data_IF_757470193018
#
_entry.id   IF_757470193018
#
_cell.length_a   1.000
_cell.length_b   1.000
_cell.length_c   1.000
_cell.angle_alpha   90.00
_cell.angle_beta   90.00
_cell.angle_gamma   90.00
#
_symmetry.space_group_name_H-M   'P 1'
#
loop_
_entity.id
_entity.type
_entity.pdbx_description
1 polymer ?
#
# COMPACT_ATOMS: atom_id res chain seq x y z
N UNK A 1 -31.34 -4.51 6.86
CA UNK A 1 -30.02 -3.62 6.75
C UNK A 1 -29.90 -2.77 6.01
N UNK A 2 -29.19 -1.63 6.36
CA UNK A 2 -29.03 -0.17 5.06
C UNK A 2 -27.35 -0.84 4.21
N UNK A 3 -27.77 -0.97 3.04
CA UNK A 3 -26.46 -0.87 1.86
C UNK A 3 -25.74 -0.11 2.18
N UNK A 4 -23.96 -0.09 2.85
CA UNK A 4 -22.70 0.25 2.66
C UNK A 4 -23.27 1.47 1.58
N UNK A 5 -22.93 3.01 1.52
CA UNK A 5 -22.56 3.99 0.36
C UNK A 5 -21.17 4.03 -0.14
N UNK A 6 -20.79 4.75 -0.75
CA UNK A 6 -19.33 4.38 -1.47
C UNK A 6 -18.43 5.38 -0.31
N UNK A 7 -18.80 5.89 0.08
CA UNK A 7 -18.30 6.72 1.52
C UNK A 7 -18.04 5.51 2.69
N UNK A 8 -18.76 4.68 3.02
CA UNK A 8 -18.69 3.59 3.92
C UNK A 8 -17.64 2.84 3.57
N UNK A 9 -17.75 2.43 1.86
CA UNK A 9 -16.74 1.45 1.54
C UNK A 9 -14.99 2.13 1.75
N UNK A 10 -15.28 3.19 1.50
CA UNK A 10 -13.25 4.16 1.79
C UNK A 10 -12.95 3.76 2.66
N UNK A 11 -14.27 4.17 3.83
CA UNK A 11 -13.75 4.71 5.28
C UNK A 11 -13.16 2.88 5.51
N UNK A 12 -13.59 2.10 5.14
CA UNK A 12 -13.56 0.48 5.17
C UNK A 12 -11.98 0.28 4.72
N UNK A 13 -12.07 0.52 3.41
CA UNK A 13 -10.68 0.12 2.81
C UNK A 13 -9.57 1.39 3.60
N UNK A 14 -9.77 2.48 4.00
CA UNK A 14 -8.88 3.33 4.49
C UNK A 14 -8.38 2.20 5.58
N UNK A 15 -9.32 2.26 6.60
CA UNK A 15 -9.00 0.87 7.41
C UNK A 15 -8.09 -0.26 7.43
N UNK A 16 -8.59 -0.77 6.85
CA UNK A 16 -7.71 -2.05 6.06
C UNK A 16 -6.69 -2.15 5.54
N UNK A 17 -6.50 -0.96 4.75
CA UNK A 17 -5.30 -0.56 4.29
C UNK A 17 -3.94 -0.20 5.29
N UNK A 18 -4.45 0.75 6.38
CA UNK A 18 -3.54 0.70 7.20
C UNK A 18 -3.32 -0.79 8.19
N UNK A 19 -3.90 -1.24 8.30
CA UNK A 19 -4.05 -2.72 9.00
C UNK A 19 -3.04 -3.59 8.37
N UNK A 20 -3.13 -3.83 6.95
CA UNK A 20 -2.25 -4.14 5.93
C UNK A 20 -0.68 -3.81 6.20
N UNK A 21 -0.96 -2.85 5.75
CA UNK A 21 0.61 -2.01 5.85
C UNK A 21 0.96 -2.35 7.25
N UNK A 22 0.33 -2.75 8.36
CA UNK A 22 0.79 -3.07 9.81
C UNK A 22 1.35 -3.95 9.87
N UNK A 23 0.81 -5.01 8.82
CA UNK A 23 1.08 -6.49 9.28
C UNK A 23 2.31 -6.52 8.08
N UNK A 24 2.11 -5.96 7.26
CA UNK A 24 3.46 -6.11 5.92
C UNK A 24 4.90 -5.92 6.55
N UNK A 25 4.78 -4.54 6.90
CA UNK A 25 6.58 -3.77 7.97
C UNK A 25 6.52 -5.02 9.04
N UNK A 26 5.82 -5.57 9.60
CA UNK A 26 6.22 -6.26 11.00
C UNK A 26 6.76 -7.79 10.18
N UNK A 27 6.42 -8.12 9.11
CA UNK A 27 6.86 -9.35 8.20
C UNK A 27 8.10 -9.18 8.08
N UNK A 28 7.95 -7.40 7.47
CA UNK A 28 9.61 -7.19 6.85
C UNK A 28 10.59 -7.34 8.23
N UNK A 29 10.38 -7.12 8.86
CA UNK A 29 11.26 -7.00 10.17
C UNK A 29 11.84 -8.02 10.58
N UNK A 30 10.94 -9.27 10.35
CA UNK A 30 11.49 -10.31 10.93
C UNK A 30 11.87 -11.32 9.50
N UNK A 31 12.22 -10.93 8.73
CA UNK A 31 12.94 -11.44 7.45
C UNK A 31 14.66 -10.55 7.19
N UNK A 32 14.61 -9.03 7.52
CA UNK A 32 15.46 -8.28 8.09
C UNK A 32 15.88 -7.94 6.85
N UNK A 33 16.58 -6.55 6.63
CA UNK A 33 16.92 -5.94 5.12
C UNK A 33 17.36 -6.43 4.09
N UNK A 34 18.56 -7.31 4.13
CA UNK A 34 18.77 -8.22 3.47
C UNK A 34 17.95 -9.36 2.04
N UNK A 35 17.18 -10.09 2.90
CA UNK A 35 15.88 -10.95 2.39
C UNK A 35 15.05 -9.92 1.99
N UNK A 36 14.94 -8.60 2.16
CA UNK A 36 13.75 -7.98 1.67
C UNK A 36 14.08 -7.46 0.40
N UNK A 37 15.12 -7.16 -0.08
CA UNK A 37 16.21 -6.62 -0.84
C UNK A 37 16.36 -7.28 -1.79
N UNK A 38 16.80 -8.53 -1.42
CA UNK A 38 17.20 -9.89 -2.31
C UNK A 38 16.56 -9.91 -4.24
N UNK A 39 16.80 -9.80 -5.29
CA UNK A 39 16.36 -10.31 -6.33
C UNK A 39 15.66 -12.08 -6.14
N UNK A 40 14.03 -12.03 -5.81
CA UNK A 40 13.71 -13.06 -6.25
C UNK A 40 12.76 -13.58 -7.43
N UNK A 41 13.34 -12.79 -8.85
CA UNK A 41 12.62 -12.95 -10.39
C UNK A 41 10.98 -12.42 -9.89
N UNK A 42 10.75 -11.45 -8.81
CA UNK A 42 9.40 -10.91 -9.38
C UNK A 42 9.47 -9.93 -10.33
N UNK A 43 8.11 -9.34 -10.34
CA UNK A 43 7.71 -8.28 -11.16
C UNK A 43 8.74 -7.01 -11.40
N UNK A 44 8.81 -6.87 -10.19
CA UNK A 44 9.84 -5.63 -9.45
C UNK A 44 10.48 -5.79 -8.90
N UNK A 45 11.34 -7.37 -9.32
CA UNK A 45 12.77 -7.90 -8.63
C UNK A 45 12.79 -8.34 -7.50
N UNK A 46 12.18 -7.58 -6.12
CA UNK A 46 13.01 -8.15 -4.70
C UNK A 46 11.29 -7.15 -4.36
N UNK A 47 11.02 -8.14 -2.88
CA UNK A 47 9.95 -7.70 -2.39
C UNK A 47 10.21 -5.93 -1.89
N UNK A 48 11.01 -5.68 -1.31
CA UNK A 48 11.49 -3.83 -1.03
C UNK A 48 10.86 -3.49 -2.10
N UNK A 49 11.44 -3.48 -3.56
CA UNK A 49 11.23 -2.66 -4.64
C UNK A 49 9.60 -2.82 -5.34
N UNK A 50 8.91 -4.01 -4.70
CA UNK A 50 7.22 -4.61 -4.83
C UNK A 50 6.63 -3.33 -3.94
N UNK A 51 7.24 -2.89 -2.91
CA UNK A 51 6.60 -2.29 -1.56
C UNK A 51 6.77 -0.72 -1.80
N UNK A 52 8.13 -0.63 -2.19
CA UNK A 52 8.31 0.77 -3.07
C UNK A 52 7.30 1.20 -3.69
N UNK A 53 7.02 0.48 -4.83
CA UNK A 53 5.79 0.40 -5.83
C UNK A 53 4.77 0.80 -5.21
N UNK A 54 4.29 0.13 -4.41
CA UNK A 54 2.86 0.75 -3.77
C UNK A 54 2.93 2.00 -2.57
N UNK A 55 4.02 2.12 -1.78
CA UNK A 55 3.87 3.53 -1.26
C UNK A 55 3.81 4.93 -2.35
N UNK A 56 4.58 4.53 -3.62
CA UNK A 56 4.76 5.32 -4.92
C UNK A 56 2.71 5.72 -5.40
N UNK A 57 2.28 4.82 -5.27
CA UNK A 57 0.97 5.04 -5.72
C UNK A 57 0.14 5.16 -4.62
N UNK A 58 0.09 4.74 -3.26
CA UNK A 58 -0.11 5.29 -2.18
C UNK A 58 -0.34 6.88 -2.18
N UNK A 59 0.70 7.48 -2.37
CA UNK A 59 1.06 8.83 -2.16
C UNK A 59 0.42 9.43 -3.34
N UNK A 60 0.25 8.90 -4.02
CA UNK A 60 0.13 9.37 -5.65
C UNK A 60 -1.76 9.67 -5.75
N UNK A 61 -2.63 8.68 -4.98
CA UNK A 61 -3.74 8.42 -4.98
C UNK A 61 -4.17 9.76 -3.73
N UNK A 62 -3.16 9.26 -2.48
CA UNK A 62 -3.36 10.61 -1.61
C UNK A 62 -3.78 12.41 -2.14
N UNK A 63 -2.40 12.39 -2.95
CA UNK A 63 -2.34 13.37 -3.68
C UNK A 63 -4.00 13.97 -4.39
N UNK A 64 -4.36 12.49 -4.79
CA UNK A 64 -5.66 13.06 -5.84
C UNK A 64 -6.62 13.04 -4.95
N UNK A 65 -6.54 12.84 -4.03
CA UNK A 65 -7.98 12.65 -3.11
C UNK A 65 -7.72 14.40 -2.10
N UNK A 66 -7.03 14.67 -1.79
CA UNK A 66 -6.45 15.68 -1.38
C UNK A 66 -6.94 17.39 -2.64
N UNK A 67 -6.32 16.80 -3.55
CA UNK A 67 -6.20 18.29 -4.45
C UNK A 67 -7.59 17.89 -5.96
N UNK A 68 -7.98 16.96 -5.66
CA UNK A 68 -9.10 16.60 -6.70
C UNK A 68 -8.59 16.48 -8.18
N UNK A 69 -7.25 16.01 -8.22
CA UNK A 69 -6.26 16.42 -9.43
C UNK A 69 -5.33 15.56 -9.57
N UNK A 70 -5.68 14.97 -10.94
CA UNK A 70 -4.33 14.21 -11.50
C UNK A 70 -3.16 14.34 -11.85
N UNK A 71 -1.89 14.48 -11.33
CA UNK A 71 -0.59 14.68 -11.59
C UNK A 71 -0.44 14.76 -13.11
N UNK A 72 -0.18 15.34 -14.05
CA UNK A 72 0.08 15.15 -15.55
C UNK A 72 2.22 14.38 -15.46
#
# INVERSE_FOLDING_TARGET
MAKMTFDDYGHVMARYNRWQNDVLFKLCDQIGDDERRRDRGMFFKSIHATLNHLVHIDIRILGIMKTGEAPV
#
